data_IF_066060183116
#
_entry.id   IF_066060183116
#
_cell.length_a   1.000
_cell.length_b   1.000
_cell.length_c   1.000
_cell.angle_alpha   90.00
_cell.angle_beta   90.00
_cell.angle_gamma   90.00
#
_symmetry.space_group_name_H-M   'P 1'
#
loop_
_entity.id
_entity.type
_entity.pdbx_description
1 polymer ?
#
# COMPACT_ATOMS: atom_id res chain seq x y z
N UNK A 1 -4.50 -44.37 7.62
CA UNK A 1 -4.64 -43.13 7.38
C UNK A 1 -4.78 -42.17 9.01
N UNK A 2 -3.51 -41.93 9.02
CA UNK A 2 -4.00 -40.68 10.62
C UNK A 2 -4.74 -39.57 10.76
N UNK A 3 -5.65 -39.45 11.41
CA UNK A 3 -6.33 -37.84 11.30
C UNK A 3 -5.39 -37.17 12.24
N UNK A 4 -4.81 -35.87 11.82
CA UNK A 4 -4.25 -34.74 12.02
C UNK A 4 -4.98 -34.13 12.97
N UNK A 5 -4.66 -33.97 14.67
CA UNK A 5 -5.65 -33.21 15.66
C UNK A 5 -4.80 -31.97 15.23
N UNK A 6 -5.87 -30.80 15.10
CA UNK A 6 -6.02 -29.74 15.78
C UNK A 6 -4.63 -29.43 16.68
N UNK A 7 -3.66 -28.91 17.11
CA UNK A 7 -3.24 -28.35 18.02
C UNK A 7 -3.58 -26.87 18.38
N UNK A 8 -4.40 -26.57 19.34
CA UNK A 8 -4.47 -25.58 20.20
C UNK A 8 -3.47 -25.17 20.94
N UNK A 9 -3.19 -24.01 20.79
CA UNK A 9 -2.23 -23.40 21.28
C UNK A 9 -2.50 -21.95 22.37
N UNK A 10 -1.85 -21.54 23.53
CA UNK A 10 -2.62 -20.62 24.87
C UNK A 10 -1.64 -19.66 24.63
N UNK A 11 -1.59 -18.36 24.23
CA UNK A 11 -0.81 -17.18 24.15
C UNK A 11 -1.03 -16.42 25.48
N UNK A 12 -0.46 -15.91 26.44
CA UNK A 12 -0.44 -14.93 27.30
C UNK A 12 -0.76 -13.47 26.91
N UNK A 13 -2.08 -12.36 26.85
CA UNK A 13 -2.13 -10.94 26.23
C UNK A 13 -1.35 -10.43 26.94
N UNK A 14 -0.83 -10.28 28.25
CA UNK A 14 0.23 -9.64 29.07
C UNK A 14 1.62 -9.91 28.92
N UNK A 15 2.10 -10.80 28.10
CA UNK A 15 3.50 -11.31 28.31
C UNK A 15 4.00 -11.73 26.86
N UNK A 16 2.90 -12.10 26.21
CA UNK A 16 3.37 -13.37 25.31
C UNK A 16 3.91 -14.67 25.13
N UNK A 17 3.82 -15.15 26.11
CA UNK A 17 3.87 -16.68 26.22
C UNK A 17 3.11 -17.06 26.32
N UNK A 18 3.66 -18.46 25.76
CA UNK A 18 3.20 -19.37 24.68
C UNK A 18 3.02 -20.59 25.52
N UNK A 19 1.99 -21.03 25.58
CA UNK A 19 1.66 -22.42 26.08
C UNK A 19 1.04 -23.78 25.61
N UNK A 20 1.07 -24.75 25.88
CA UNK A 20 0.63 -26.14 25.47
C UNK A 20 -1.01 -26.15 25.90
N UNK A 21 -1.27 -25.94 26.78
CA UNK A 21 -2.08 -26.42 28.24
C UNK A 21 -2.30 -24.81 28.70
N UNK A 22 -4.22 -24.51 28.38
CA UNK A 22 -4.87 -23.79 29.57
C UNK A 22 -4.66 -24.05 30.90
N UNK A 23 -4.35 -23.16 32.06
CA UNK A 23 -3.93 -23.03 33.40
C UNK A 23 -4.39 -22.19 34.01
N UNK A 24 -4.99 -21.38 33.83
CA UNK A 24 -5.70 -20.06 34.02
C UNK A 24 -5.24 -18.70 34.78
N UNK A 25 -3.69 -19.27 34.71
CA UNK A 25 -3.06 -18.11 35.36
C UNK A 25 -1.47 -18.78 34.01
N UNK A 26 -0.87 -17.52 34.01
CA UNK A 26 -0.06 -17.25 33.38
C UNK A 26 1.56 -17.50 33.74
N UNK A 27 2.59 -18.43 33.73
CA UNK A 27 3.67 -19.15 34.58
C UNK A 27 4.50 -18.12 34.34
N UNK A 28 4.57 -17.25 33.60
CA UNK A 28 5.78 -16.36 33.58
C UNK A 28 5.36 -15.50 33.79
N UNK A 29 4.37 -14.51 33.67
CA UNK A 29 4.19 -13.15 34.64
C UNK A 29 3.52 -13.18 36.11
N UNK A 30 2.64 -14.53 35.88
CA UNK A 30 1.82 -14.38 37.34
C UNK A 30 0.66 -14.11 37.00
N UNK A 31 -0.18 -13.26 35.65
CA UNK A 31 -1.43 -12.54 35.48
C UNK A 31 -1.94 -13.63 35.58
N UNK A 32 -3.43 -13.57 35.90
CA UNK A 32 -4.81 -14.40 36.12
C UNK A 32 -5.79 -14.13 34.54
N UNK A 33 -6.22 -15.14 34.17
CA UNK A 33 -7.39 -15.15 32.91
C UNK A 33 -6.38 -14.04 31.32
N UNK A 34 -5.36 -14.03 31.55
CA UNK A 34 -4.82 -13.14 30.39
C UNK A 34 -4.35 -14.74 29.47
N UNK A 35 -4.39 -15.42 29.20
CA UNK A 35 -4.34 -16.79 28.74
C UNK A 35 -5.64 -16.48 27.24
N UNK A 36 -5.05 -16.73 25.93
CA UNK A 36 -5.93 -16.95 25.10
C UNK A 36 -5.49 -17.95 24.31
N UNK A 37 -6.95 -18.73 23.74
CA UNK A 37 -6.77 -19.59 22.99
C UNK A 37 -6.06 -19.15 21.14
N UNK A 38 -5.12 -19.60 20.68
CA UNK A 38 -5.14 -19.42 19.33
C UNK A 38 -4.95 -20.94 18.46
N UNK A 39 -5.19 -20.88 17.73
CA UNK A 39 -5.50 -21.85 16.88
C UNK A 39 -4.18 -22.44 16.10
N UNK A 40 -3.29 -23.14 16.18
CA UNK A 40 -1.92 -22.65 15.44
C UNK A 40 -2.23 -23.11 13.74
N UNK A 41 -2.34 -22.45 13.45
CA UNK A 41 -2.43 -22.16 11.89
C UNK A 41 -1.28 -23.01 11.44
N UNK A 42 -1.40 -23.79 10.43
CA UNK A 42 -0.01 -24.93 10.20
C UNK A 42 0.50 -23.39 8.93
N UNK A 43 2.15 -23.37 9.60
CA UNK A 43 3.30 -22.63 9.31
C UNK A 43 3.54 -23.30 7.93
N UNK A 44 2.89 -24.14 7.08
CA UNK A 44 2.73 -24.19 5.68
C UNK A 44 1.89 -23.20 4.86
N UNK A 45 1.02 -22.90 5.15
CA UNK A 45 0.44 -21.66 4.20
C UNK A 45 0.75 -20.08 4.10
N UNK A 46 1.99 -20.06 4.88
CA UNK A 46 2.57 -19.10 4.29
C UNK A 46 3.83 -18.53 2.90
N UNK A 47 3.49 -20.09 2.53
CA UNK A 47 4.46 -19.93 1.33
C UNK A 47 3.69 -19.63 -0.25
N UNK A 48 2.90 -19.19 -0.57
CA UNK A 48 2.09 -18.26 -1.29
C UNK A 48 2.16 -16.83 -1.56
N UNK A 49 2.66 -16.19 -0.37
CA UNK A 49 2.73 -14.85 -0.46
C UNK A 49 4.34 -15.00 -1.34
N UNK A 50 4.62 -14.44 -2.73
CA UNK A 50 6.09 -14.13 -3.57
C UNK A 50 6.59 -13.56 -2.18
N UNK A 51 7.43 -13.48 -1.47
CA UNK A 51 8.35 -12.35 -0.80
C UNK A 51 8.15 -11.25 -2.11
N UNK A 52 8.45 -10.55 -1.52
CA UNK A 52 8.51 -8.89 -2.16
C UNK A 52 9.78 -9.11 -2.10
N UNK A 53 11.08 -8.91 -3.48
CA UNK A 53 12.23 -9.08 -3.19
C UNK A 53 12.72 -8.14 -3.18
N UNK A 54 13.24 -8.14 -1.81
CA UNK A 54 13.63 -6.92 -1.37
C UNK A 54 15.19 -6.74 -1.92
N UNK A 55 15.40 -6.08 -3.02
CA UNK A 55 17.09 -6.34 -3.53
C UNK A 55 18.06 -6.30 -2.27
N UNK A 56 18.84 -7.10 -2.82
CA UNK A 56 20.04 -6.82 -1.26
C UNK A 56 20.93 -5.21 -1.38
N UNK A 57 20.50 -4.75 -0.43
CA UNK A 57 21.44 -3.42 -0.05
C UNK A 57 22.24 -3.18 -0.98
N UNK A 58 22.59 -2.24 -1.50
CA UNK A 58 23.90 -1.81 -2.23
C UNK A 58 25.19 -1.54 -0.81
N UNK A 59 26.14 -1.83 -0.44
CA UNK A 59 26.60 -1.62 0.18
C UNK A 59 27.53 -0.54 0.53
N UNK A 60 27.23 0.20 1.62
CA UNK A 60 27.47 1.76 2.04
C UNK A 60 29.17 2.26 1.75
N UNK A 61 28.65 3.02 1.13
CA UNK A 61 30.26 3.86 0.18
C UNK A 61 30.04 5.28 0.58
N UNK A 62 31.43 6.21 0.52
CA UNK A 62 31.74 7.50 0.67
C UNK A 62 30.76 8.16 -0.01
N UNK A 63 30.17 9.68 0.13
CA UNK A 63 29.65 10.12 -0.45
C UNK A 63 30.47 10.69 -1.51
N UNK A 64 31.42 10.82 -1.62
CA UNK A 64 32.38 11.73 -2.80
C UNK A 64 32.88 10.39 -3.62
N UNK A 65 32.69 9.41 -3.71
CA UNK A 65 32.39 8.32 -4.49
C UNK A 65 31.68 8.07 -5.18
N UNK A 66 30.52 8.58 -4.91
CA UNK A 66 28.91 8.67 -5.68
C UNK A 66 29.07 9.63 -7.25
N UNK A 67 29.27 8.19 -7.92
CA UNK A 67 29.01 8.81 -9.60
C UNK A 67 27.89 9.57 -9.41
N UNK A 68 27.84 11.00 -10.34
CA UNK A 68 26.46 11.34 -10.14
C UNK A 68 25.78 11.22 -11.55
N UNK A 69 25.33 9.69 -11.60
CA UNK A 69 24.55 9.04 -12.60
C UNK A 69 22.96 9.11 -11.97
N UNK A 70 22.81 10.69 -13.19
CA UNK A 70 20.96 10.86 -12.15
C UNK A 70 20.26 9.97 -13.25
N UNK A 71 20.48 8.72 -13.32
CA UNK A 71 18.95 7.83 -13.69
C UNK A 71 17.65 8.15 -13.15
N UNK A 72 17.82 8.73 -12.34
CA UNK A 72 16.75 9.38 -11.10
C UNK A 72 15.34 10.92 -11.80
N UNK A 73 16.55 11.43 -12.82
CA UNK A 73 16.33 12.86 -13.25
C UNK A 73 15.06 12.87 -14.39
N UNK A 74 14.97 11.66 -15.19
CA UNK A 74 13.47 11.59 -15.93
C UNK A 74 11.88 12.10 -14.49
N UNK A 75 11.65 13.35 -15.49
CA UNK A 75 10.68 13.89 -14.70
C UNK A 75 9.27 14.58 -15.78
N UNK A 76 8.28 13.64 -15.94
CA UNK A 76 7.59 13.68 -16.16
C UNK A 76 6.20 15.17 -15.99
N UNK A 77 5.94 16.44 -16.37
CA UNK A 77 5.47 17.50 -16.64
C UNK A 77 3.94 16.61 -15.87
N UNK A 78 3.43 17.30 -14.94
CA UNK A 78 1.80 17.27 -14.71
C UNK A 78 0.68 18.06 -15.55
N UNK A 79 1.40 19.35 -16.27
CA UNK A 79 0.92 19.65 -17.12
C UNK A 79 0.20 21.41 -16.81
N UNK A 80 0.01 21.55 -15.05
CA UNK A 80 -0.15 22.13 -14.28
C UNK A 80 1.53 23.42 -13.87
N UNK A 81 1.14 24.35 -13.88
CA UNK A 81 2.78 24.70 -13.67
C UNK A 81 3.14 24.89 -12.09
N UNK A 82 1.85 25.80 -11.61
CA UNK A 82 2.07 25.38 -10.01
C UNK A 82 2.50 24.22 -9.42
N UNK A 83 1.77 23.21 -9.87
CA UNK A 83 2.12 21.66 -9.13
C UNK A 83 3.56 21.43 -9.68
N UNK A 84 3.97 21.78 -10.62
CA UNK A 84 5.10 21.22 -11.03
C UNK A 84 6.11 22.06 -10.54
N UNK A 85 6.21 23.22 -10.62
CA UNK A 85 7.23 23.68 -9.42
C UNK A 85 7.03 23.67 -7.91
N UNK A 86 6.02 23.20 -7.75
CA UNK A 86 5.71 22.92 -6.08
C UNK A 86 6.34 21.37 -6.17
N UNK A 87 6.47 20.24 -7.25
CA UNK A 87 7.21 19.03 -7.28
C UNK A 87 8.52 19.04 -7.73
N UNK A 88 9.33 20.68 -7.91
CA UNK A 88 10.65 20.95 -8.13
C UNK A 88 10.64 20.46 -9.69
N UNK A 89 9.84 20.55 -10.71
CA UNK A 89 9.91 20.21 -12.16
C UNK A 89 9.03 18.90 -12.56
N UNK A 90 8.35 19.16 -12.00
CA UNK A 90 7.23 17.42 -11.98
C UNK A 90 7.44 16.23 -11.57
N UNK A 91 6.83 15.48 -12.13
CA UNK A 91 6.61 13.96 -11.27
C UNK A 91 7.89 13.24 -11.98
N UNK A 92 9.03 12.70 -10.69
CA UNK A 92 10.11 12.05 -10.97
C UNK A 92 9.95 10.36 -11.22
N UNK A 93 10.21 9.72 -12.06
CA UNK A 93 10.51 8.75 -12.30
C UNK A 93 10.86 7.92 -11.56
N UNK A 94 10.52 6.77 -10.57
CA UNK A 94 10.56 5.92 -9.46
C UNK A 94 10.40 6.22 -8.37
N UNK A 95 9.45 7.33 -8.09
CA UNK A 95 9.55 8.53 -6.79
C UNK A 95 7.98 8.04 -6.23
N UNK A 96 7.98 8.47 -5.02
CA UNK A 96 6.68 8.43 -4.43
C UNK A 96 6.15 9.81 -3.71
N UNK A 97 4.81 10.43 -3.95
CA UNK A 97 4.53 11.85 -4.16
C UNK A 97 3.27 11.64 -3.02
N UNK A 98 3.35 11.87 -1.87
CA UNK A 98 2.60 12.46 -0.79
C UNK A 98 1.69 13.55 -0.97
N UNK A 99 0.25 13.39 -1.37
CA UNK A 99 -0.22 14.65 -1.37
C UNK A 99 -1.53 15.19 -0.26
N UNK A 100 -1.45 15.61 0.67
CA UNK A 100 -1.98 15.83 2.11
C UNK A 100 -2.53 16.78 2.11
N UNK A 101 -3.92 17.06 2.94
CA UNK A 101 -4.64 18.58 3.06
C UNK A 101 -5.90 17.77 3.59
N UNK A 102 -6.65 18.81 4.05
CA UNK A 102 -8.07 18.29 4.67
C UNK A 102 -8.95 17.84 3.75
N UNK A 103 -9.92 17.11 4.32
CA UNK A 103 -10.92 16.06 3.39
C UNK A 103 -11.48 17.73 2.95
N UNK A 104 -12.30 17.62 1.93
CA UNK A 104 -12.73 18.55 0.75
C UNK A 104 -11.96 19.21 0.24
N UNK A 105 -10.62 19.48 0.65
CA UNK A 105 -9.84 20.51 -0.28
C UNK A 105 -9.31 20.45 -1.59
N UNK A 106 -9.88 19.00 -2.05
CA UNK A 106 -9.97 19.09 -3.53
C UNK A 106 -8.38 18.14 -4.61
N UNK A 107 -8.09 17.22 -3.06
CA UNK A 107 -6.99 16.20 -3.61
C UNK A 107 -7.20 15.25 -4.79
N UNK A 108 -8.15 14.85 -4.83
CA UNK A 108 -8.66 14.17 -5.50
C UNK A 108 -9.49 14.17 -7.40
N UNK A 109 -10.04 15.67 -6.65
CA UNK A 109 -10.46 16.38 -7.93
C UNK A 109 -8.95 16.70 -9.12
N UNK A 110 -7.87 17.62 -7.63
CA UNK A 110 -6.61 17.93 -8.66
C UNK A 110 -5.78 16.83 -9.21
N UNK A 111 -6.06 15.09 -8.26
CA UNK A 111 -5.28 14.34 -9.12
C UNK A 111 -5.79 13.88 -10.31
N UNK A 112 -7.25 13.95 -10.47
CA UNK A 112 -8.09 13.60 -11.50
C UNK A 112 -7.65 14.88 -12.52
N UNK A 113 -7.29 16.36 -12.63
CA UNK A 113 -6.36 17.20 -13.31
C UNK A 113 -5.32 16.14 -13.92
N UNK A 114 -4.33 16.04 -12.93
CA UNK A 114 -2.91 15.53 -13.46
C UNK A 114 -3.25 14.35 -14.27
N UNK A 115 -3.69 13.37 -14.13
CA UNK A 115 -4.75 12.47 -15.36
C UNK A 115 -5.44 13.13 -16.53
N UNK A 116 -5.88 14.68 -16.81
CA UNK A 116 -5.96 14.65 -18.28
C UNK A 116 -4.38 15.02 -19.17
N UNK A 117 -3.60 14.85 -18.57
CA UNK A 117 -1.91 14.84 -19.42
C UNK A 117 -2.62 14.29 -21.30
N UNK A 118 -1.31 15.21 -22.27
CA UNK A 118 -1.42 14.51 -23.26
C UNK A 118 -0.33 13.42 -23.36
N UNK A 119 0.49 12.75 -22.90
CA UNK A 119 1.51 12.43 -23.16
C UNK A 119 0.86 10.47 -23.16
N UNK A 120 1.64 9.80 -23.60
CA UNK A 120 1.24 8.65 -23.77
C UNK A 120 1.50 7.72 -22.52
N UNK A 121 1.70 8.32 -21.24
CA UNK A 121 1.77 7.61 -20.23
C UNK A 121 0.47 6.95 -19.74
N UNK A 122 0.93 5.79 -19.09
CA UNK A 122 -0.36 4.78 -18.96
C UNK A 122 -0.96 5.23 -17.31
N UNK A 123 -1.76 5.59 -16.88
CA UNK A 123 -2.27 5.77 -15.60
C UNK A 123 -2.82 4.95 -14.99
N UNK A 124 -2.91 4.24 -13.58
CA UNK A 124 -3.85 3.39 -12.97
C UNK A 124 -3.98 4.28 -11.73
N UNK A 125 -5.61 4.67 -11.54
CA UNK A 125 -5.94 5.34 -10.73
C UNK A 125 -6.82 4.18 -9.52
N UNK A 126 -6.68 4.28 -8.69
CA UNK A 126 -7.00 3.50 -7.35
C UNK A 126 -7.96 4.01 -6.88
N UNK A 127 -9.08 3.50 -6.29
CA UNK A 127 -9.79 4.11 -5.25
C UNK A 127 -10.41 3.08 -4.56
N UNK A 128 -10.40 3.37 -3.05
CA UNK A 128 -10.90 2.69 -2.19
C UNK A 128 -12.55 3.63 -1.74
N UNK A 129 -12.73 4.76 -1.83
CA UNK A 129 -13.27 5.36 -1.32
C UNK A 129 -14.71 5.65 -2.33
N UNK A 130 -14.61 5.98 -3.37
CA UNK A 130 -15.56 6.29 -4.45
C UNK A 130 -15.85 5.41 -5.56
N UNK A 131 -17.25 5.20 -5.92
CA UNK A 131 -17.36 4.39 -7.00
C UNK A 131 -16.95 4.87 -8.23
N UNK A 132 -16.92 3.77 -8.85
CA UNK A 132 -16.40 4.22 -10.89
C UNK A 132 -17.35 5.44 -11.38
N UNK A 133 -18.33 5.23 -10.30
CA UNK A 133 -19.83 5.71 -11.21
C UNK A 133 -19.20 7.62 -11.06
N UNK A 134 -19.01 7.84 -9.56
CA UNK A 134 -19.36 9.48 -8.76
C UNK A 134 -17.34 9.33 -9.61
N UNK A 135 -16.38 8.88 -9.90
CA UNK A 135 -15.43 9.05 -10.99
C UNK A 135 -15.35 9.73 -11.90
N UNK A 136 -16.12 9.35 -12.47
CA UNK A 136 -16.58 9.06 -14.50
C UNK A 136 -17.19 10.74 -14.14
N UNK A 137 -18.28 10.54 -13.40
CA UNK A 137 -18.93 11.41 -13.39
C UNK A 137 -18.04 13.30 -13.08
N UNK A 138 -17.42 12.95 -12.05
CA UNK A 138 -16.04 14.14 -11.77
C UNK A 138 -15.25 13.95 -13.13
N UNK A 139 -14.84 13.36 -13.81
CA UNK A 139 -13.82 13.23 -14.61
C UNK A 139 -14.01 14.05 -16.06
N UNK A 140 -15.39 13.84 -16.57
CA UNK A 140 -16.34 14.48 -17.59
C UNK A 140 -16.51 15.57 -17.12
N UNK A 141 -16.94 15.95 -15.51
CA UNK A 141 -16.96 17.50 -15.23
C UNK A 141 -15.38 18.27 -15.58
N UNK A 142 -13.95 18.02 -15.32
CA UNK A 142 -13.05 18.00 -15.15
C UNK A 142 -12.83 18.22 -16.71
N UNK A 143 -13.34 17.88 -17.94
CA UNK A 143 -13.04 17.42 -19.37
C UNK A 143 -11.76 16.05 -19.19
N UNK A 144 -11.56 15.11 -18.13
CA UNK A 144 -10.79 14.44 -18.43
C UNK A 144 -10.68 13.56 -19.59
N UNK A 145 -9.82 13.49 -20.78
CA UNK A 145 -9.96 12.45 -21.85
C UNK A 145 -8.91 11.78 -22.25
N UNK A 146 -8.41 11.81 -21.21
CA UNK A 146 -7.20 10.90 -21.56
C UNK A 146 -7.33 8.86 -21.70
N UNK A 147 -7.06 8.75 -22.60
CA UNK A 147 -7.56 7.12 -23.02
C UNK A 147 -6.30 5.82 -22.59
N UNK A 148 -5.37 6.51 -21.87
CA UNK A 148 -4.69 5.55 -21.21
C UNK A 148 -4.75 5.97 -19.72
N UNK A 149 -6.01 6.37 -19.27
CA UNK A 149 -6.57 6.61 -17.79
C UNK A 149 -7.00 4.91 -17.50
N UNK A 150 -6.59 4.21 -16.77
CA UNK A 150 -7.18 3.08 -15.66
C UNK A 150 -7.73 3.34 -14.94
N UNK A 151 -8.94 2.88 -14.38
CA UNK A 151 -9.64 2.81 -13.27
C UNK A 151 -9.73 1.26 -12.82
N UNK A 152 -9.42 1.41 -10.99
CA UNK A 152 -9.64 0.59 -10.08
C UNK A 152 -10.10 0.53 -9.13
N UNK A 153 -11.06 -0.05 -8.72
CA UNK A 153 -11.96 0.13 -7.04
C UNK A 153 -11.49 -0.74 -6.69
N UNK A 154 -10.56 -0.34 -5.72
CA UNK A 154 -10.08 -1.73 -4.99
C UNK A 154 -9.47 -1.16 -3.60
N UNK A 155 -9.52 -2.22 -3.08
CA UNK A 155 -8.96 -1.92 -1.03
C UNK A 155 -8.12 -2.73 -0.61
N UNK A 156 -7.87 -3.79 -1.31
CA UNK A 156 -6.87 -4.90 -1.09
C UNK A 156 -5.41 -4.81 -2.20
N UNK A 157 -4.61 -4.57 -1.36
CA UNK A 157 -3.19 -4.18 -2.01
C UNK A 157 -2.69 -5.64 -2.73
N UNK A 158 -3.03 -6.39 -2.41
CA UNK A 158 -2.58 -8.00 -3.09
C UNK A 158 -2.97 -7.63 -4.36
N UNK A 159 -4.20 -7.16 -4.55
CA UNK A 159 -5.11 -7.28 -5.70
C UNK A 159 -4.85 -5.69 -6.59
N UNK A 160 -4.42 -4.91 -6.06
CA UNK A 160 -3.79 -3.55 -6.69
C UNK A 160 -2.27 -3.96 -7.38
N UNK A 161 -1.60 -4.71 -6.73
CA UNK A 161 -0.40 -4.64 -7.27
C UNK A 161 -0.65 -6.25 -8.36
N UNK A 162 -1.36 -6.83 -8.47
CA UNK A 162 -1.62 -7.45 -9.11
C UNK A 162 -2.23 -7.20 -10.49
N UNK A 163 -3.20 -5.84 -10.74
CA UNK A 163 -3.26 -5.20 -11.57
C UNK A 163 -2.16 -4.36 -12.06
N UNK A 164 -1.28 -4.15 -11.34
CA UNK A 164 -0.04 -3.28 -11.30
C UNK A 164 0.50 -3.91 -12.49
N UNK A 165 0.75 -5.18 -11.86
CA UNK A 165 1.70 -6.30 -12.85
C UNK A 165 1.54 -6.48 -14.34
N UNK A 166 -0.33 -6.55 -14.85
CA UNK A 166 -1.01 -6.73 -15.93
C UNK A 166 -1.06 -5.62 -16.59
N UNK A 167 -1.30 -4.79 -16.22
CA UNK A 167 -1.54 -3.24 -16.89
C UNK A 167 0.13 -2.80 -17.21
N UNK A 168 0.84 -2.74 -16.25
CA UNK A 168 2.49 -1.67 -16.18
C UNK A 168 2.13 -0.30 -16.06
N UNK A 169 1.26 0.02 -15.55
CA UNK A 169 1.69 1.74 -15.44
C UNK A 169 2.40 2.26 -15.19
N UNK A 170 2.78 3.93 -16.08
CA UNK A 170 4.15 4.21 -15.95
C UNK A 170 3.98 5.36 -14.61
N UNK A 171 2.41 5.87 -14.25
CA UNK A 171 1.88 6.35 -13.05
C UNK A 171 0.78 5.62 -12.62
N UNK A 172 1.46 5.47 -10.94
CA UNK A 172 -0.19 4.89 -10.12
C UNK A 172 -0.52 6.33 -9.13
N UNK A 173 -1.61 6.01 -9.05
CA UNK A 173 -2.70 7.21 -7.73
C UNK A 173 -3.32 5.91 -7.44
N UNK A 174 -3.21 6.34 -5.76
CA UNK A 174 -4.11 5.44 -4.76
C UNK A 174 -4.38 7.31 -4.26
N UNK A 175 -6.03 7.14 -4.26
CA UNK A 175 -7.04 7.93 -4.21
C UNK A 175 -7.42 7.39 -2.75
N UNK A 176 -7.89 7.05 -1.47
CA UNK A 176 -6.64 7.23 -1.10
C UNK A 176 -6.03 6.36 0.31
N UNK A 177 -4.87 6.28 0.78
CA UNK A 177 -4.29 5.13 1.21
C UNK A 177 -4.68 4.59 2.55
N UNK A 178 -5.79 5.36 2.59
CA UNK A 178 -6.31 5.23 4.16
C UNK A 178 -7.13 4.13 3.89
N UNK A 179 -7.55 4.17 2.92
CA UNK A 179 -8.77 2.50 2.38
C UNK A 179 -7.74 1.56 1.82
N UNK A 180 -6.39 1.70 1.76
CA UNK A 180 -5.75 0.24 1.24
C UNK A 180 -5.97 -0.51 2.63
N UNK A 181 -5.79 -1.59 2.46
CA UNK A 181 -5.54 -3.00 3.26
C UNK A 181 -4.71 -4.03 2.45
N UNK A 182 -3.73 -4.54 3.70
CA UNK A 182 -3.15 -5.98 3.45
C UNK A 182 -4.05 -7.19 4.27
N UNK A 183 -4.26 -8.24 3.70
CA UNK A 183 -5.05 -9.29 4.31
C UNK A 183 -3.96 -9.54 6.18
N UNK A 184 -2.77 -9.28 6.03
CA UNK A 184 -1.85 -9.92 6.77
C UNK A 184 -1.46 -9.01 7.68
N UNK A 185 -2.18 -7.70 8.45
CA UNK A 185 -1.95 -6.95 8.94
C UNK A 185 -3.20 -7.33 9.97
N UNK A 186 -3.53 -7.13 11.27
CA UNK A 186 -4.97 -7.18 12.34
C UNK A 186 -5.02 -5.73 12.40
N UNK A 187 -4.49 -4.60 11.63
CA UNK A 187 -4.96 -2.60 11.53
C UNK A 187 -5.57 -2.63 10.49
N UNK A 188 -6.49 -1.98 11.20
CA UNK A 188 -7.34 -1.26 10.24
C UNK A 188 -7.12 -0.71 9.22
N UNK A 189 -7.87 -0.30 7.90
CA UNK A 189 -7.23 0.30 6.84
C UNK A 189 -7.26 1.50 8.15
N UNK A 190 -6.19 2.28 6.98
CA UNK A 190 -5.68 3.78 7.20
C UNK A 190 -4.91 4.25 9.06
N UNK A 191 -4.96 3.04 10.04
CA UNK A 191 -4.06 3.26 10.90
C UNK A 191 -2.66 3.26 10.41
N UNK A 192 -2.03 4.32 11.43
CA UNK A 192 -0.48 4.89 11.47
C UNK A 192 0.04 3.19 11.35
N UNK A 193 -0.28 2.17 12.10
CA UNK A 193 0.44 0.79 12.04
C UNK A 193 0.94 0.19 10.58
N UNK A 194 -0.22 0.62 9.87
CA UNK A 194 -0.44 0.60 8.58
C UNK A 194 0.44 1.05 7.35
N UNK A 195 0.53 2.53 7.84
CA UNK A 195 0.72 3.53 7.14
C UNK A 195 2.51 3.37 6.85
N UNK A 196 2.60 3.06 8.35
CA UNK A 196 4.38 2.51 8.61
C UNK A 196 4.75 1.43 8.59
#
# INVERSE_FOLDING_TARGET
MAKGSEKTIFICSECGAVFDKWNGRCRECGSWNSLVEEKKVPKEALASTSPLLIPPARPAMPLVDMDEHTDGDIRWYTGMPELDRALGGGLVKGSVSLISGEPGIGKSTLLLQVCNRKDALKILYISGEESPHQINLRARRLGVKNPHLYFLAETEVEKIIHECERIKPDLMIVDSIQTAGSSGTSASPGSVSQVI
#
